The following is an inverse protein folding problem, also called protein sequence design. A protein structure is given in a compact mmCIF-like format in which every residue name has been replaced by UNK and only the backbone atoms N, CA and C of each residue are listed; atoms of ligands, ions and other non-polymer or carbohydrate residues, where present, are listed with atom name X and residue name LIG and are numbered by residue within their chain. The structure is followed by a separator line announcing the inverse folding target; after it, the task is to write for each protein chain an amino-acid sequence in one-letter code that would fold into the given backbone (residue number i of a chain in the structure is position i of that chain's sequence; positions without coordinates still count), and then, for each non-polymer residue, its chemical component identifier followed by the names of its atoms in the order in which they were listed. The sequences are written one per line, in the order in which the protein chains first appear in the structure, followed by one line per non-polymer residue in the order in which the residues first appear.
data_IF_694634939900
#
_entry.id   IF_694634939900
#
_cell.length_a   1.000
_cell.length_b   1.000
_cell.length_c   1.000
_cell.angle_alpha   90.00
_cell.angle_beta   90.00
_cell.angle_gamma   90.00
#
_symmetry.space_group_name_H-M   'P 1'
#
loop_
_entity.id
_entity.type
_entity.pdbx_description
1 polymer ?
#
# COMPACT_ATOMS: atom_id res chain seq x y z
N UNK A 1 5.57 -25.17 -3.19
CA UNK A 1 4.51 -25.63 -3.68
C UNK A 1 4.21 -25.87 -4.81
N UNK A 2 3.22 -26.14 -5.27
CA UNK A 2 3.02 -26.52 -7.02
C UNK A 2 2.86 -25.23 -7.39
N UNK A 3 3.19 -24.73 -9.13
CA UNK A 3 3.21 -23.32 -9.71
C UNK A 3 1.57 -23.15 -9.63
N UNK A 4 1.13 -24.28 -10.53
CA UNK A 4 -0.85 -23.48 -10.98
C UNK A 4 -1.52 -23.38 -10.06
N UNK A 5 -1.46 -24.33 -8.35
CA UNK A 5 -2.19 -23.52 -7.28
C UNK A 5 -1.69 -22.00 -7.00
N UNK A 6 -0.45 -21.66 -6.94
CA UNK A 6 0.20 -20.69 -6.69
C UNK A 6 -0.28 -19.65 -7.88
N UNK A 7 -0.24 -19.48 -8.55
CA UNK A 7 -0.57 -18.95 -10.21
C UNK A 7 -2.24 -18.38 -9.75
N UNK A 8 -3.22 -19.48 -9.39
CA UNK A 8 -4.30 -19.18 -9.36
C UNK A 8 -4.42 -18.33 -7.91
N UNK A 9 -4.11 -19.05 -6.75
CA UNK A 9 -3.79 -18.02 -5.60
C UNK A 9 -3.52 -16.90 -5.60
N UNK A 10 -2.49 -16.30 -6.73
CA UNK A 10 -1.97 -15.19 -6.95
C UNK A 10 -3.08 -14.27 -7.68
N UNK A 11 -3.89 -15.12 -8.74
CA UNK A 11 -5.03 -14.70 -9.14
C UNK A 11 -6.20 -14.21 -8.82
N UNK A 12 -6.77 -14.85 -7.47
CA UNK A 12 -7.52 -14.97 -6.45
C UNK A 12 -7.05 -13.73 -5.64
N UNK A 13 -6.59 -13.19 -4.86
CA UNK A 13 -5.78 -12.13 -4.40
C UNK A 13 -6.16 -10.59 -5.05
N UNK A 14 -5.99 -10.60 -6.38
CA UNK A 14 -6.23 -9.70 -7.49
C UNK A 14 -7.44 -9.58 -8.42
N UNK A 15 -8.38 -10.57 -8.42
CA UNK A 15 -9.50 -10.92 -8.63
C UNK A 15 -10.46 -10.23 -7.63
N UNK A 16 -9.89 -10.16 -6.25
CA UNK A 16 -11.31 -9.26 -5.26
C UNK A 16 -11.35 -7.44 -5.55
N UNK A 17 -9.84 -7.53 -6.19
CA UNK A 17 -10.08 -5.77 -7.01
C UNK A 17 -10.18 -5.36 -8.22
N UNK A 18 -11.17 -6.83 -9.32
CA UNK A 18 -11.24 -6.66 -10.66
C UNK A 18 -10.02 -6.18 -10.91
N UNK A 19 -8.93 -6.37 -10.91
CA UNK A 19 -7.66 -5.94 -11.55
C UNK A 19 -7.19 -7.63 -12.24
N UNK A 20 -6.98 -7.80 -13.18
CA UNK A 20 -6.22 -8.78 -14.50
C UNK A 20 -5.42 -8.11 -14.38
N UNK A 21 -4.24 -9.34 -14.33
CA UNK A 21 -3.16 -9.40 -14.54
C UNK A 21 -2.18 -9.63 -15.60
N UNK A 22 -1.15 -8.75 -15.42
CA UNK A 22 -0.07 -9.32 -16.58
C UNK A 22 0.41 -10.44 -16.63
N UNK A 23 1.31 -11.08 -17.38
CA UNK A 23 2.52 -12.21 -17.26
C UNK A 23 3.39 -12.11 -16.03
N UNK A 24 3.71 -10.61 -16.38
CA UNK A 24 5.09 -10.07 -15.33
C UNK A 24 4.45 -9.87 -13.64
N UNK A 25 3.34 -9.35 -13.76
CA UNK A 25 1.89 -9.29 -12.41
C UNK A 25 2.47 -10.61 -12.02
N UNK A 26 2.26 -11.92 -12.70
CA UNK A 26 1.76 -13.21 -11.99
C UNK A 26 3.17 -13.47 -11.48
N UNK A 27 4.39 -13.33 -11.86
CA UNK A 27 5.40 -13.70 -11.79
C UNK A 27 5.41 -12.90 -10.42
N UNK A 28 5.80 -11.90 -10.53
CA UNK A 28 6.10 -11.19 -9.63
C UNK A 28 5.32 -10.88 -8.38
N UNK A 29 3.86 -11.55 -8.12
CA UNK A 29 3.39 -11.88 -6.88
C UNK A 29 2.80 -13.36 -6.69
N UNK A 30 3.65 -14.05 -7.15
CA UNK A 30 3.91 -14.99 -6.93
C UNK A 30 4.24 -15.63 -5.86
N UNK A 31 3.61 -16.58 -5.19
CA UNK A 31 4.15 -17.27 -3.95
C UNK A 31 5.39 -18.01 -3.58
N UNK A 32 5.71 -18.36 -5.02
CA UNK A 32 7.15 -19.34 -4.99
C UNK A 32 7.97 -18.59 -6.09
N UNK A 33 9.16 -18.95 -5.64
CA UNK A 33 10.10 -18.48 -7.01
C UNK A 33 9.87 -19.55 -8.18
N UNK A 34 9.33 -18.60 -9.44
CA UNK A 34 9.15 -19.85 -10.83
C UNK A 34 10.02 -19.03 -12.06
N UNK A 35 10.79 -19.73 -12.88
CA UNK A 35 11.38 -18.72 -13.79
C UNK A 35 9.87 -18.52 -14.72
N UNK A 36 10.28 -17.63 -15.51
CA UNK A 36 9.18 -16.81 -16.46
C UNK A 36 8.39 -17.70 -17.75
N UNK A 37 9.98 -18.48 -17.88
CA UNK A 37 9.54 -20.07 -18.97
C UNK A 37 8.47 -20.57 -18.58
N UNK A 38 8.76 -21.27 -16.60
CA UNK A 38 7.56 -21.86 -16.12
C UNK A 38 6.23 -21.36 -16.09
N UNK A 39 6.38 -20.06 -15.42
CA UNK A 39 4.86 -19.39 -15.04
C UNK A 39 4.25 -19.03 -16.66
N UNK A 40 4.38 -18.94 -17.64
CA UNK A 40 3.89 -18.91 -18.96
C UNK A 40 3.22 -20.50 -19.47
N UNK A 41 4.18 -20.98 -19.42
CA UNK A 41 3.89 -22.70 -20.26
C UNK A 41 2.58 -23.05 -18.73
N UNK A 42 2.61 -23.08 -17.61
CA UNK A 42 1.19 -23.24 -16.67
C UNK A 42 0.39 -21.87 -17.08
N UNK A 43 0.43 -20.83 -17.47
CA UNK A 43 -0.25 -20.17 -17.34
C UNK A 43 -1.19 -20.40 -18.90
N UNK A 44 -0.84 -20.91 -19.79
CA UNK A 44 -0.83 -21.10 -21.30
C UNK A 44 -1.77 -22.53 -21.08
N UNK A 45 -1.55 -23.64 -19.98
CA UNK A 45 -2.40 -24.72 -20.10
C UNK A 45 -3.41 -24.38 -19.09
N UNK A 46 -3.58 -23.89 -18.59
CA UNK A 46 -4.84 -23.41 -17.27
C UNK A 46 -5.79 -22.15 -18.27
N UNK A 47 -5.00 -21.87 -19.21
CA UNK A 47 -6.34 -21.10 -20.39
C UNK A 47 -6.54 -21.97 -21.41
N UNK A 48 -5.68 -22.87 -22.15
CA UNK A 48 -6.40 -24.17 -22.37
C UNK A 48 -7.66 -25.23 -22.36
N UNK A 49 -7.32 -25.00 -20.86
CA UNK A 49 -8.18 -25.80 -19.45
C UNK A 49 -9.57 -25.33 -19.17
N UNK A 50 -9.42 -23.79 -19.50
CA UNK A 50 -10.60 -23.16 -19.55
C UNK A 50 -11.28 -22.76 -18.36
N UNK A 51 -9.25 -22.69 -16.97
CA UNK A 51 -9.40 -22.06 -15.74
C UNK A 51 -9.07 -20.41 -15.39
N UNK A 52 -8.31 -20.44 -17.03
CA UNK A 52 -8.15 -18.77 -17.20
C UNK A 52 -8.75 -18.08 -18.25
N UNK A 53 -9.11 -17.07 -18.03
CA UNK A 53 -9.08 -16.60 -19.46
C UNK A 53 -8.41 -15.21 -19.73
N UNK A 54 -7.99 -14.85 -20.89
CA UNK A 54 -7.54 -13.96 -21.67
C UNK A 54 -7.98 -12.56 -22.25
N UNK A 55 -7.66 -11.71 -22.14
CA UNK A 55 -7.55 -10.20 -22.79
C UNK A 55 -7.54 -9.55 -23.12
N UNK A 56 -6.39 -9.62 -24.66
CA UNK A 56 -4.84 -9.27 -24.42
C UNK A 56 -4.08 -9.21 -23.63
N UNK A 57 -3.17 -8.70 -23.22
CA UNK A 57 -1.93 -8.95 -22.34
C UNK A 57 -2.71 -9.65 -20.70
N UNK A 58 -3.75 -9.19 -20.36
CA UNK A 58 -4.22 -9.73 -19.40
C UNK A 58 -5.07 -10.94 -18.65
N UNK A 59 -4.78 -11.65 -17.82
CA UNK A 59 -4.99 -12.79 -17.51
C UNK A 59 -6.04 -12.50 -16.11
N UNK A 60 -7.74 -13.39 -16.09
CA UNK A 60 -8.52 -13.16 -15.67
C UNK A 60 -8.83 -14.70 -14.82
N UNK A 61 -9.71 -14.62 -13.70
CA UNK A 61 -10.64 -16.07 -13.44
C UNK A 61 -11.69 -15.72 -14.08
N UNK A 62 -12.24 -14.80 -14.10
CA UNK A 62 -13.77 -14.39 -14.84
C UNK A 62 -13.38 -13.73 -16.23
N UNK A 63 -14.38 -14.75 -17.20
CA UNK A 63 -14.68 -14.65 -18.63
C UNK A 63 -15.23 -13.20 -19.01
N UNK A 64 -14.53 -11.92 -18.25
CA UNK A 64 -15.32 -10.47 -18.73
C UNK A 64 -13.94 -9.42 -19.15
N UNK A 65 -14.38 -9.39 -20.55
CA UNK A 65 -13.06 -7.99 -20.93
C UNK A 65 -13.30 -7.11 -21.04
N UNK A 66 -14.57 -6.50 -19.91
CA UNK A 66 -14.65 -5.23 -19.21
C UNK A 66 -12.97 -4.90 -18.40
N UNK A 67 -13.07 -5.83 -17.31
CA UNK A 67 -11.72 -5.91 -16.75
C UNK A 67 -10.58 -5.16 -17.73
N UNK A 68 -10.38 -6.22 -18.10
CA UNK A 68 -9.05 -5.29 -18.90
C UNK A 68 -9.08 -4.00 -19.85
N UNK A 69 -10.23 -3.64 -20.14
CA UNK A 69 -10.71 -2.43 -20.25
C UNK A 69 -10.71 -1.21 -19.48
N UNK A 70 -11.40 -1.62 -17.70
CA UNK A 70 -10.93 -1.03 -16.84
C UNK A 70 -9.47 -0.96 -16.17
N UNK A 71 -8.69 -2.39 -16.18
CA UNK A 71 -7.07 -2.45 -16.23
C UNK A 71 -6.95 -1.23 -17.15
N UNK A 72 -6.92 -0.52 -18.29
CA UNK A 72 -6.37 0.22 -18.97
C UNK A 72 -6.53 1.35 -18.79
N UNK A 73 -8.01 1.67 -18.54
CA UNK A 73 -7.93 3.21 -18.53
C UNK A 73 -7.59 3.73 -16.73
N UNK A 74 -7.37 2.44 -16.00
CA UNK A 74 -6.95 2.70 -14.45
C UNK A 74 -5.29 3.06 -15.29
N UNK A 75 -4.95 2.52 -15.37
CA UNK A 75 -3.41 2.46 -15.76
C UNK A 75 -3.04 3.76 -16.48
N UNK A 76 -3.55 4.14 -17.71
CA UNK A 76 -3.33 5.84 -18.49
C UNK A 76 -3.80 6.79 -17.57
N UNK A 77 -4.51 6.77 -16.62
CA UNK A 77 -4.96 7.48 -15.28
C UNK A 77 -3.53 7.75 -14.59
N UNK A 78 -3.34 6.41 -13.89
CA UNK A 78 -2.43 6.29 -12.92
C UNK A 78 -1.27 7.05 -13.32
N UNK A 79 -0.40 6.91 -14.63
CA UNK A 79 0.64 7.40 -15.23
C UNK A 79 0.67 9.26 -15.05
N UNK A 80 -0.97 9.59 -15.26
CA UNK A 80 -1.02 11.13 -14.97
C UNK A 80 -0.35 11.20 -13.44
N UNK A 81 -1.41 10.65 -13.17
CA UNK A 81 -1.55 11.29 -11.68
C UNK A 81 0.16 10.71 -10.90
N UNK A 82 1.00 10.05 -11.02
CA UNK A 82 1.95 9.48 -10.78
C UNK A 82 3.35 10.62 -10.64
N UNK A 83 3.12 11.44 -12.07
CA UNK A 83 3.69 12.64 -11.98
C UNK A 83 3.49 13.90 -11.10
N UNK A 84 1.92 13.86 -10.81
CA UNK A 84 1.66 14.73 -9.73
C UNK A 84 2.35 13.92 -7.96
N UNK A 85 1.89 12.55 -7.72
CA UNK A 85 2.32 12.52 -6.42
C UNK A 85 3.74 12.35 -6.39
N UNK A 86 4.42 12.43 -7.46
CA UNK A 86 6.09 12.74 -7.50
C UNK A 86 6.51 14.05 -6.95
N UNK A 87 5.59 14.90 -7.65
CA UNK A 87 5.68 16.55 -7.22
C UNK A 87 5.08 16.82 -5.95
N UNK A 88 4.01 16.18 -5.65
CA UNK A 88 3.79 16.50 -4.22
C UNK A 88 4.33 15.43 -3.13
N UNK A 89 5.00 14.65 -3.12
CA UNK A 89 6.15 13.43 -1.91
C UNK A 89 6.70 14.76 -2.08
N UNK A 90 7.52 15.19 -3.35
CA UNK A 90 8.75 16.30 -2.52
C UNK A 90 8.62 17.68 -1.76
N UNK A 91 7.55 17.66 -1.62
CA UNK A 91 6.72 18.88 -1.21
C UNK A 91 7.04 18.15 0.53
N UNK A 92 5.78 17.07 0.10
CA UNK A 92 5.42 16.68 1.95
C UNK A 92 7.13 16.27 2.87
N UNK A 93 8.19 15.64 1.56
CA UNK A 93 9.25 15.55 2.27
C UNK A 93 10.38 16.99 2.86
N UNK A 94 9.49 17.97 2.65
CA UNK A 94 10.27 19.16 3.14
C UNK A 94 9.26 19.48 4.39
N UNK A 95 8.52 18.93 4.49
CA UNK A 95 7.77 19.44 6.17
C UNK A 95 9.30 18.91 7.22
N UNK A 96 9.50 19.37 8.55
CA UNK A 96 10.09 18.83 9.49
C UNK A 96 9.82 17.77 10.05
N UNK A 97 10.87 16.76 10.07
CA UNK A 97 11.29 15.68 10.49
C UNK A 97 10.64 14.74 9.76
N UNK A 98 10.02 14.81 8.60
CA UNK A 98 10.42 13.70 7.34
C UNK A 98 11.38 13.16 6.61
N UNK A 99 11.44 11.92 7.01
CA UNK A 99 12.56 11.43 6.66
C UNK A 99 12.66 10.69 5.15
N UNK A 100 11.15 9.59 5.01
CA UNK A 100 10.96 8.49 3.88
C UNK A 100 9.14 9.30 3.24
N UNK A 101 9.16 9.38 2.03
CA UNK A 101 7.93 9.53 1.61
C UNK A 101 7.68 8.34 0.33
N UNK A 102 6.47 7.84 0.14
CA UNK A 102 5.97 6.55 -0.52
C UNK A 102 4.88 6.53 -1.28
N UNK A 103 4.85 6.87 -2.17
CA UNK A 103 3.17 6.78 -3.16
C UNK A 103 3.02 5.19 -2.87
N UNK A 104 1.56 5.20 -2.10
CA UNK A 104 1.23 3.57 -1.57
C UNK A 104 -0.38 3.62 -2.32
N UNK A 105 -1.54 2.87 -1.95
CA UNK A 105 -2.57 2.37 -2.24
C UNK A 105 -2.58 1.91 -3.54
N UNK A 106 -3.77 2.32 -4.71
CA UNK A 106 -3.73 1.54 -5.76
C UNK A 106 -3.21 2.49 -6.68
N UNK A 107 -2.52 3.61 -6.39
CA UNK A 107 -1.62 4.03 -7.62
C UNK A 107 -0.15 3.45 -7.64
N UNK A 108 0.42 2.84 -6.11
CA UNK A 108 1.48 2.06 -6.55
C UNK A 108 1.80 1.09 -6.64
N UNK A 109 0.23 0.52 -7.43
CA UNK A 109 0.29 -0.72 -8.69
C UNK A 109 -0.66 -0.03 -9.85
N UNK A 110 0.06 1.33 -10.36
CA UNK A 110 -0.26 1.87 -11.61
C UNK A 110 -1.84 1.19 -12.09
N UNK A 111 -2.62 1.56 -10.86
CA UNK A 111 -4.07 1.55 -11.12
C UNK A 111 -4.89 2.93 -10.59
N UNK A 112 -5.39 3.52 -10.81
CA UNK A 112 -6.03 4.79 -9.98
C UNK A 112 -7.47 4.93 -10.92
N UNK A 113 -8.85 5.10 -10.43
CA UNK A 113 -10.12 5.18 -10.95
C UNK A 113 -10.22 6.98 -10.91
N UNK A 114 -10.54 6.89 -11.63
CA UNK A 114 -11.27 8.90 -12.04
C UNK A 114 -11.51 9.58 -10.59
N UNK A 115 -11.82 9.33 -9.43
CA UNK A 115 -11.99 9.28 -8.43
C UNK A 115 -11.04 9.05 -7.08
N UNK A 116 -10.05 8.79 -7.76
CA UNK A 116 -8.89 8.06 -6.92
C UNK A 116 -7.71 9.31 -6.01
N UNK A 117 -7.70 8.64 -4.78
CA UNK A 117 -6.86 9.84 -4.35
C UNK A 117 -5.48 9.32 -4.02
N UNK A 118 -4.51 10.54 -4.07
CA UNK A 118 -2.99 10.03 -3.71
C UNK A 118 -2.52 9.95 -2.69
N UNK A 119 -2.43 8.53 -2.07
CA UNK A 119 -2.30 7.74 -0.80
C UNK A 119 -0.40 8.06 -0.57
N UNK A 120 -0.33 8.53 0.05
CA UNK A 120 1.52 8.28 1.02
C UNK A 120 2.10 7.68 2.07
N UNK A 121 2.85 7.22 2.00
CA UNK A 121 3.31 6.48 3.47
C UNK A 121 4.60 7.46 3.54
N UNK A 122 4.42 7.93 4.52
CA UNK A 122 5.43 8.78 5.52
C UNK A 122 6.57 7.92 6.42
N UNK A 123 7.75 8.05 6.50
CA UNK A 123 8.75 7.79 7.50
C UNK A 123 9.07 9.70 8.18
N UNK A 124 9.41 9.08 9.62
CA UNK A 124 9.04 10.50 10.10
C UNK A 124 10.65 10.53 11.34
N UNK A 125 11.51 11.34 11.21
CA UNK A 125 12.33 11.01 13.12
C UNK A 125 11.78 10.25 14.25
N UNK A 126 12.31 9.70 14.71
CA UNK A 126 11.95 8.59 16.18
C UNK A 126 11.54 10.24 17.15
N UNK A 127 10.04 9.92 17.70
CA UNK A 127 9.94 10.59 18.36
C UNK A 127 9.38 11.94 18.11
N UNK A 128 8.99 12.20 16.65
CA UNK A 128 8.74 13.70 15.89
C UNK A 128 7.55 13.12 15.53
N UNK A 129 6.98 12.57 15.09
CA UNK A 129 5.96 11.51 14.12
C UNK A 129 4.38 12.74 14.20
N UNK A 130 3.93 13.05 14.85
CA UNK A 130 3.04 13.54 15.78
C UNK A 130 3.37 15.26 15.24
N UNK A 131 4.09 16.26 15.57
CA UNK A 131 4.48 17.48 15.07
C UNK A 131 4.12 17.55 13.44
N UNK A 132 5.24 16.40 13.19
CA UNK A 132 5.39 16.33 11.63
C UNK A 132 3.77 16.08 10.58
N UNK A 133 3.26 15.19 11.61
CA UNK A 133 1.73 14.84 11.04
C UNK A 133 1.00 15.93 11.40
N UNK A 134 0.67 16.96 12.42
CA UNK A 134 -0.08 17.78 12.40
C UNK A 134 0.35 19.07 11.69
N UNK A 135 1.35 19.24 10.96
CA UNK A 135 1.68 20.33 10.18
C UNK A 135 1.51 19.74 9.04
N UNK A 136 1.65 18.94 8.48
CA UNK A 136 0.99 17.99 7.02
C UNK A 136 -0.24 18.12 6.92
N UNK A 137 -1.15 17.48 8.15
CA UNK A 137 -3.10 17.74 8.02
C UNK A 137 -3.31 19.39 8.32
N UNK A 138 -2.67 20.35 8.61
CA UNK A 138 -3.29 21.58 8.68
C UNK A 138 -3.10 22.02 6.94
N UNK A 139 -1.57 21.89 6.81
CA UNK A 139 -1.23 22.02 5.10
C UNK A 139 -2.16 21.21 4.41
N UNK A 140 -2.72 20.09 4.66
CA UNK A 140 -4.05 19.77 3.59
C UNK A 140 -5.29 20.45 4.11
N UNK A 141 -5.53 20.79 5.00
CA UNK A 141 -6.70 21.37 5.23
C UNK A 141 -6.41 22.89 4.46
N UNK A 142 -5.33 23.24 4.49
CA UNK A 142 -5.63 24.84 3.79
C UNK A 142 -5.53 24.32 1.74
N UNK A 143 -5.25 23.05 1.48
CA UNK A 143 -5.07 22.93 0.58
C UNK A 143 -6.75 22.44 -0.11
N UNK A 144 -7.63 21.99 0.94
CA UNK A 144 -9.02 22.17 1.20
C UNK A 144 -10.05 23.27 0.11
N UNK A 145 -8.85 24.47 0.76
CA UNK A 145 -9.48 25.89 0.15
C UNK A 145 -9.69 26.27 -1.02
N UNK A 146 -9.02 25.38 -1.96
CA UNK A 146 -8.10 25.31 -3.60
C UNK A 146 -8.60 23.83 -4.07
N UNK A 147 -9.39 23.29 -3.32
CA UNK A 147 -9.83 21.74 -3.99
C UNK A 147 -8.67 20.78 -4.68
N UNK A 148 -7.65 20.96 -3.66
CA UNK A 148 -6.97 19.89 -4.17
C UNK A 148 -6.59 18.98 -2.59
N UNK A 149 -7.00 18.66 -2.03
CA UNK A 149 -7.41 17.72 -1.14
C UNK A 149 -6.82 16.37 -1.64
N UNK A 150 -8.15 15.91 -2.28
CA UNK A 150 -7.40 14.97 -2.81
C UNK A 150 -5.83 14.06 -3.00
N UNK A 151 -4.97 15.00 -3.64
CA UNK A 151 -4.16 15.06 -3.77
C UNK A 151 -2.64 14.71 -2.55
N UNK A 152 -3.48 14.83 -1.76
CA UNK A 152 -2.81 14.50 -0.45
C UNK A 152 -3.26 13.93 0.57
N UNK A 153 -2.94 12.76 0.43
CA UNK A 153 -3.41 11.51 1.59
C UNK A 153 -2.65 10.62 1.90
N UNK A 154 -2.48 11.54 3.68
CA UNK A 154 -1.31 10.57 4.26
C UNK A 154 -1.62 9.66 4.84
N UNK A 155 -1.88 8.34 4.37
CA UNK A 155 -2.32 7.77 4.92
C UNK A 155 -1.77 6.47 6.50
N UNK A 156 -0.65 6.46 6.08
CA UNK A 156 -0.19 6.15 6.78
C UNK A 156 1.66 6.53 7.51
N UNK A 157 1.55 6.58 8.95
CA UNK A 157 2.74 7.52 9.28
C UNK A 157 3.75 6.48 10.35
N UNK A 158 4.45 6.47 10.37
CA UNK A 158 5.44 5.69 11.34
C UNK A 158 6.34 6.26 11.34
N UNK A 159 7.48 6.46 12.44
CA UNK A 159 8.95 6.81 12.68
C UNK A 159 9.93 5.49 12.87
N UNK A 160 11.00 6.19 12.86
CA UNK A 160 11.98 5.46 12.72
C UNK A 160 12.53 4.72 14.15
N UNK A 161 11.81 4.80 14.97
CA UNK A 161 11.76 3.40 15.84
C UNK A 161 10.39 1.90 15.87
N UNK A 162 9.73 2.17 15.06
CA UNK A 162 8.84 1.27 14.73
C UNK A 162 8.77 1.34 12.90
N UNK A 163 10.02 0.71 12.31
CA UNK A 163 9.94 0.97 10.87
C UNK A 163 9.80 -1.07 10.55
N UNK A 164 9.29 -1.69 11.40
CA UNK A 164 9.28 -3.19 11.22
C UNK A 164 7.55 -2.77 11.36
N UNK A 165 6.67 -3.33 10.51
CA UNK A 165 5.34 -3.46 10.47
C UNK A 165 5.25 -4.13 11.04
N UNK A 166 3.74 -4.66 12.21
CA UNK A 166 3.43 -5.59 13.13
C UNK A 166 2.74 -6.73 12.55
N UNK A 167 1.65 -6.35 11.45
CA UNK A 167 0.62 -6.86 10.50
C UNK A 167 1.30 -7.86 9.34
N UNK A 168 1.95 -9.26 9.36
CA UNK A 168 2.28 -9.90 8.71
C UNK A 168 1.65 -11.04 8.00
N UNK A 169 1.16 -10.52 7.35
CA UNK A 169 0.22 -11.35 6.27
C UNK A 169 0.17 -10.74 4.70
N UNK A 170 -0.69 -11.25 3.57
CA UNK A 170 0.03 -11.24 2.14
C UNK A 170 -0.90 -9.91 2.39
N UNK A 171 -1.63 -9.45 2.63
CA UNK A 171 -1.90 -7.69 1.86
C UNK A 171 -1.25 -6.85 2.28
N UNK A 172 -0.76 -7.31 3.87
CA UNK A 172 0.61 -6.00 4.06
C UNK A 172 1.64 -6.18 3.40
N UNK A 173 2.01 -7.46 3.07
CA UNK A 173 3.09 -7.75 2.33
C UNK A 173 3.14 -7.28 1.04
N UNK A 174 2.08 -7.19 0.30
CA UNK A 174 1.67 -6.57 -1.12
C UNK A 174 1.74 -5.03 -1.43
N UNK A 175 0.88 -4.54 -0.21
CA UNK A 175 1.05 -3.06 0.19
C UNK A 175 2.47 -2.07 0.24
N UNK A 176 3.53 -3.23 0.90
CA UNK A 176 4.70 -2.50 1.52
C UNK A 176 5.56 -2.66 0.19
N UNK A 177 5.75 -4.14 -0.54
CA UNK A 177 6.68 -4.45 -1.36
C UNK A 177 5.99 -3.35 -3.05
N UNK A 178 4.73 -2.82 -3.00
CA UNK A 178 4.46 -1.90 -4.01
C UNK A 178 4.33 -0.49 -3.75
N UNK A 179 5.01 -0.53 -2.28
CA UNK A 179 5.46 1.41 -2.66
C UNK A 179 6.35 1.66 -3.37
N UNK A 180 5.96 2.82 -3.49
CA UNK A 180 7.03 3.54 -4.79
C UNK A 180 7.73 4.66 -4.17
N UNK A 181 8.88 4.63 -4.40
CA UNK A 181 9.83 5.85 -3.51
C UNK A 181 9.88 7.19 -3.94
N UNK A 182 9.55 7.74 -3.22
CA UNK A 182 9.60 9.59 -3.82
C UNK A 182 10.56 10.17 -3.39
N UNK A 183 10.69 10.19 -1.98
CA UNK A 183 11.94 10.82 -1.25
C UNK A 183 12.81 10.05 0.31
N UNK A 184 13.84 10.03 -0.16
CA UNK A 184 14.54 9.80 1.13
C UNK A 184 15.39 10.13 1.24
N UNK A 185 16.36 9.68 3.05
CA UNK A 185 17.63 10.51 3.13
C UNK A 185 18.62 8.83 3.52
N UNK A 186 17.96 7.56 3.02
CA UNK A 186 18.87 6.16 3.57
C UNK A 186 17.63 5.89 4.38
N UNK A 187 16.34 6.17 4.83
CA UNK A 187 15.99 5.55 5.71
C UNK A 187 14.44 4.57 4.93
N UNK A 188 15.15 4.22 3.89
CA UNK A 188 14.66 3.54 2.68
C UNK A 188 14.82 1.69 2.77
N UNK A 189 16.52 2.04 2.80
CA UNK A 189 16.99 0.39 2.96
C UNK A 189 16.52 -0.19 4.55
N UNK A 190 16.67 0.72 5.67
CA UNK A 190 16.53 0.70 6.78
C UNK A 190 15.38 0.04 6.78
N UNK A 191 13.88 0.72 6.14
CA UNK A 191 12.49 0.35 6.07
C UNK A 191 12.39 -1.15 5.83
N UNK A 192 13.01 -1.22 4.00
CA UNK A 192 12.86 -2.80 3.66
C UNK A 192 13.45 -4.08 4.33
N UNK A 193 14.31 -3.22 4.59
CA UNK A 193 15.23 -4.40 5.65
C UNK A 193 14.38 -4.55 6.90
N UNK A 194 14.05 -3.85 7.53
CA UNK A 194 13.21 -4.35 8.80
C UNK A 194 11.77 -5.19 8.47
N UNK A 195 11.44 -5.14 7.10
CA UNK A 195 10.10 -6.03 6.60
C UNK A 195 10.89 -7.04 5.68
N UNK A 196 12.13 -7.54 5.88
CA UNK A 196 12.31 -8.61 5.03
C UNK A 196 11.13 -9.99 5.16
N UNK A 197 10.74 -9.88 6.24
CA UNK A 197 9.79 -11.09 6.20
C UNK A 197 8.29 -11.41 4.92
N UNK A 198 8.33 -9.60 4.43
CA UNK A 198 7.30 -10.13 3.32
C UNK A 198 7.52 -10.52 2.18
N UNK A 199 9.25 -10.63 1.88
CA UNK A 199 9.82 -12.30 0.94
C UNK A 199 9.43 -13.18 1.52
N UNK A 200 9.04 -13.97 2.42
CA UNK A 200 8.06 -15.04 2.77
C UNK A 200 6.74 -15.34 1.86
N UNK A 201 6.41 -14.14 1.64
CA UNK A 201 4.92 -14.33 1.04
C UNK A 201 4.97 -13.78 -0.59
N UNK A 202 6.15 -13.12 -1.17
CA UNK A 202 6.61 -12.23 -2.27
C UNK A 202 8.35 -12.86 -2.36
N UNK A 203 9.29 -14.42 -2.63
CA UNK A 203 10.26 -14.13 -2.79
C UNK A 203 10.84 -13.65 -4.46
N UNK A 204 10.10 -13.55 -5.44
CA UNK A 204 10.66 -12.28 -6.26
C UNK A 204 11.05 -11.19 -6.16
N UNK A 205 10.45 -10.67 -4.84
CA UNK A 205 10.80 -9.38 -4.43
C UNK A 205 12.25 -9.36 -4.03
N UNK A 206 12.86 -10.38 -3.78
CA UNK A 206 14.12 -10.49 -3.44
C UNK A 206 15.49 -9.60 -4.00
N UNK A 207 15.07 -10.21 -5.34
CA UNK A 207 15.89 -9.44 -6.35
C UNK A 207 15.70 -8.27 -7.03
N UNK A 208 14.60 -7.75 -6.25
CA UNK A 208 13.97 -6.43 -6.66
C UNK A 208 15.43 -5.64 -6.41
N UNK A 209 15.81 -4.72 -7.22
CA UNK A 209 16.77 -3.42 -6.49
C UNK A 209 15.78 -2.47 -6.26
N UNK A 210 16.07 -3.03 -4.87
CA UNK A 210 15.05 -1.60 -4.43
C UNK A 210 15.00 -0.32 -4.79
N UNK A 211 14.76 0.44 -5.41
CA UNK A 211 14.94 1.58 -6.38
C UNK A 211 14.77 2.72 -4.65
N UNK A 212 15.96 3.07 -4.85
CA UNK A 212 16.59 4.18 -3.86
C UNK A 212 15.46 5.50 -3.96
N UNK A 213 14.77 5.79 -3.53
CA UNK A 213 14.49 7.33 -3.86
C UNK A 213 15.90 8.24 -4.14
N UNK A 214 15.35 9.31 -4.68
CA UNK A 214 16.43 10.30 -4.58
C UNK A 214 16.67 10.93 -3.39
N UNK A 215 18.06 11.31 -3.21
CA UNK A 215 18.53 11.99 -1.66
C UNK A 215 17.89 13.01 -2.16
N UNK A 216 17.06 13.88 -1.36
CA UNK A 216 16.33 14.99 -1.55
C UNK A 216 17.08 15.54 -0.49
N UNK A 217 18.15 17.17 -0.80
CA UNK A 217 18.40 18.00 0.43
C UNK A 217 17.30 18.55 1.11
N UNK A 218 17.29 18.41 2.10
CA UNK A 218 16.67 19.28 3.05
C UNK A 218 16.67 21.04 2.92
N UNK A 219 15.62 21.52 2.90
CA UNK A 219 15.23 22.87 2.61
C UNK A 219 15.82 23.08 4.01
N UNK A 220 16.70 24.56 4.18
CA UNK A 220 17.22 25.68 5.04
C UNK A 220 15.72 25.91 6.30
N UNK A 221 14.50 25.94 5.43
CA UNK A 221 13.54 26.24 6.36
C UNK A 221 13.14 24.98 7.40
N UNK A 222 13.05 23.64 6.20
CA UNK A 222 12.86 22.26 7.05
C UNK A 222 13.75 22.05 8.37
N UNK A 223 15.13 22.45 8.16
CA UNK A 223 16.27 22.96 9.32
C UNK A 223 15.89 23.66 10.53
N UNK A 224 15.81 24.31 10.21
CA UNK A 224 15.45 25.51 11.10
C UNK A 224 14.42 25.45 12.01
N UNK A 225 12.90 25.28 11.72
CA UNK A 225 11.84 24.02 12.39
C UNK A 225 12.72 22.92 13.16
N UNK A 226 13.55 21.96 12.43
CA UNK A 226 13.51 21.08 12.88
C UNK A 226 14.53 21.30 14.51
N UNK A 227 15.62 22.34 14.29
CA UNK A 227 16.50 22.95 15.32
C UNK A 227 15.26 23.92 16.76
N UNK A 228 14.41 24.44 15.95
CA UNK A 228 13.96 25.36 16.89
C UNK A 228 12.75 24.46 17.81
N UNK A 229 12.32 22.82 17.19
CA UNK A 229 11.30 22.06 17.85
C UNK A 229 12.19 21.31 18.39
N UNK A 230 13.24 21.08 18.57
CA UNK A 230 14.21 20.06 19.20
C UNK A 230 15.06 20.35 20.60
N UNK A 231 13.80 21.00 21.47
CA UNK A 231 13.54 20.79 22.71
C UNK A 231 12.44 20.37 23.73
N UNK A 232 12.52 20.45 24.87
CA UNK A 232 11.51 20.46 25.93
C UNK A 232 9.66 20.50 25.24
N UNK A 233 9.99 21.68 24.85
CA UNK A 233 8.47 22.14 24.50
C UNK A 233 8.36 21.56 23.09
N UNK A 234 8.64 20.61 21.97
CA UNK A 234 8.90 20.03 21.00
C UNK A 234 8.39 18.53 21.59
N UNK A 235 9.29 17.99 22.70
CA UNK A 235 8.47 16.88 23.21
C UNK A 235 7.18 17.25 23.99
N UNK A 236 7.09 18.18 24.38
CA UNK A 236 5.93 18.08 24.91
C UNK A 236 4.50 18.28 23.66
N UNK A 237 4.94 19.11 22.63
CA UNK A 237 3.88 19.66 21.99
C UNK A 237 3.47 18.18 20.72
N UNK A 238 4.73 17.54 20.96
CA UNK A 238 4.65 15.80 20.14
C UNK A 238 3.20 14.75 20.95
N UNK A 239 3.74 14.72 22.05
CA UNK A 239 2.86 14.11 23.58
C UNK A 239 1.39 14.84 23.24
N UNK A 240 0.95 16.57 23.20
CA UNK A 240 -0.05 17.37 23.02
C UNK A 240 -1.04 16.61 22.12
N UNK A 241 0.15 16.66 20.71
CA UNK A 241 -0.63 16.84 19.44
C UNK A 241 -1.52 14.84 19.37
N UNK A 242 -0.14 14.27 19.67
CA UNK A 242 -0.83 12.74 19.90
C UNK A 242 -2.43 12.37 20.47
N UNK A 243 -2.40 13.00 22.06
CA UNK A 243 -3.25 12.92 23.01
C UNK A 243 -4.66 13.73 22.14
N UNK A 244 -4.27 14.82 21.19
CA UNK A 244 -5.09 15.87 20.59
C UNK A 244 -6.14 15.03 19.47
N UNK A 245 -5.12 14.26 18.79
CA UNK A 245 -5.77 13.44 17.34
C UNK A 245 -6.56 12.21 17.84
N UNK A 246 -5.81 11.39 19.34
CA UNK A 246 -6.25 10.47 19.36
C UNK A 246 -7.36 10.65 20.19
N UNK A 247 -8.05 11.85 21.09
CA UNK A 247 -9.25 11.92 21.51
C UNK A 247 -10.06 12.66 20.52
N UNK A 248 -9.61 13.00 19.56
CA UNK A 248 -10.92 13.50 18.22
C UNK A 248 -10.99 12.56 17.56
N UNK A 249 -10.12 11.50 17.14
CA UNK A 249 -10.47 10.47 16.51
C UNK A 249 -11.64 9.47 16.92
N UNK A 250 -11.32 8.97 18.58
CA UNK A 250 -12.08 8.17 19.42
C UNK A 250 -13.87 8.91 18.89
N UNK A 251 -13.41 10.30 19.23
CA UNK A 251 -15.41 10.73 19.15
C UNK A 251 -15.77 10.17 17.64
N UNK A 252 -15.17 10.52 16.66
CA UNK A 252 -15.64 10.14 15.34
C UNK A 252 -16.02 9.07 15.30
N UNK A 253 -15.67 7.65 15.91
CA UNK A 253 -15.54 6.64 15.89
C UNK A 253 -16.35 5.77 16.75
N UNK A 254 -16.60 6.99 18.03
CA UNK A 254 -18.28 6.43 19.19
C UNK A 254 -19.29 6.93 17.74
N UNK A 255 -19.61 7.76 17.60
CA UNK A 255 -20.39 8.55 16.73
C UNK A 255 -20.92 7.64 15.49
N UNK A 256 -19.74 6.93 15.04
CA UNK A 256 -20.29 5.74 13.61
C UNK A 256 -20.02 6.80 12.47
N UNK A 257 -19.02 7.73 12.39
CA UNK A 257 -18.49 8.47 11.35
C UNK A 257 -17.89 7.60 9.84
N UNK A 258 -19.08 7.82 9.08
CA UNK A 258 -18.20 6.28 7.66
C UNK A 258 -17.30 7.43 6.74
N UNK A 259 -16.25 6.75 5.97
CA UNK A 259 -15.94 7.14 4.78
C UNK A 259 -16.20 7.22 3.50
N UNK A 260 -15.94 7.38 2.66
CA UNK A 260 -16.78 7.69 1.29
C UNK A 260 -16.98 6.23 0.74
N UNK A 261 -16.07 4.94 1.14
CA UNK A 261 -16.63 4.06 1.02
C UNK A 261 -17.36 3.04 2.00
N UNK A 262 -17.87 3.93 2.75
CA UNK A 262 -19.14 3.39 3.57
C UNK A 262 -18.40 2.79 4.76
N UNK A 263 -16.78 2.70 4.83
CA UNK A 263 -16.53 2.19 6.40
C UNK A 263 -16.29 3.12 7.50
N UNK A 264 -16.01 2.72 8.27
CA UNK A 264 -16.25 3.34 9.50
C UNK A 264 -14.73 4.01 10.42
N UNK A 265 -14.54 5.39 10.15
CA UNK A 265 -13.46 6.34 10.62
C UNK A 265 -13.04 5.87 11.83
N UNK A 266 -11.60 5.17 11.57
CA UNK A 266 -10.90 4.84 12.52
C UNK A 266 -9.04 5.47 12.37
N UNK A 267 -8.73 5.50 13.38
CA UNK A 267 -7.26 5.95 13.52
C UNK A 267 -6.49 5.34 14.68
N UNK A 268 -5.58 4.32 14.44
CA UNK A 268 -4.66 3.96 15.42
C UNK A 268 -3.84 4.89 15.77
N UNK A 269 -3.65 5.20 17.09
CA UNK A 269 -2.82 6.67 17.31
C UNK A 269 -1.63 6.11 18.73
N UNK A 270 -0.64 5.09 17.68
CA UNK A 270 0.62 4.90 18.66
C UNK A 270 1.61 6.16 19.01
N UNK A 271 2.07 5.79 19.62
CA UNK A 271 3.76 6.44 19.90
C UNK A 271 4.41 6.92 18.43
N UNK A 272 4.75 5.60 18.37
CA UNK A 272 5.47 5.81 17.23
C UNK A 272 4.64 5.33 15.78
N UNK A 273 3.52 5.63 15.21
CA UNK A 273 2.68 5.17 14.06
C UNK A 273 1.49 5.65 14.68
N UNK A 274 1.10 5.99 13.33
CA UNK A 274 -0.58 6.63 12.89
C UNK A 274 -0.79 6.22 11.78
N UNK A 275 -1.84 5.92 11.27
CA UNK A 275 -2.79 4.59 10.80
C UNK A 275 -3.86 4.13 10.71
N UNK A 276 -4.65 3.59 9.34
CA UNK A 276 -6.08 3.30 9.71
C UNK A 276 -6.31 2.01 10.71
N UNK A 277 -6.77 1.13 11.26
CA UNK A 277 -7.22 0.56 11.74
C UNK A 277 -7.54 -0.70 10.72
N UNK A 278 -5.91 -1.50 11.24
CA UNK A 278 -6.39 -3.14 10.23
C UNK A 278 -7.25 -3.49 9.73
N UNK A 279 -8.12 -3.58 11.20
CA UNK A 279 -8.96 -4.37 11.28
C UNK A 279 -10.24 -4.52 10.56
N UNK A 280 -10.63 -3.01 10.34
CA UNK A 280 -11.39 -2.97 9.66
C UNK A 280 -11.65 -3.62 7.72
N UNK A 281 -10.66 -2.56 7.37
CA UNK A 281 -9.99 -3.11 5.63
C UNK A 281 -9.20 -4.39 5.55
N UNK A 282 -8.09 -4.80 6.25
CA UNK A 282 -7.68 -6.21 5.99
C UNK A 282 -8.23 -7.21 5.62
N UNK A 283 -9.16 -7.35 7.00
CA UNK A 283 -9.22 -8.35 7.56
C UNK A 283 -10.67 -8.46 6.79
N UNK A 284 -11.44 -7.58 6.28
CA UNK A 284 -12.39 -8.19 4.74
C UNK A 284 -11.59 -8.18 3.59
N UNK A 285 -10.61 -7.68 3.19
CA UNK A 285 -9.91 -7.95 2.03
C UNK A 285 -9.15 -9.72 2.64
N UNK A 286 -9.02 -10.04 3.06
CA UNK A 286 -8.49 -11.32 3.69
C UNK A 286 -9.72 -12.79 3.70
N UNK A 287 -11.04 -12.30 3.98
CA UNK A 287 -11.74 -13.23 3.96
C UNK A 287 -12.13 -12.88 2.68
N UNK A 288 -12.55 -12.10 1.81
CA UNK A 288 -12.70 -12.35 0.85
C UNK A 288 -11.53 -12.84 -0.04
N UNK A 289 -10.52 -13.01 -0.38
CA UNK A 289 -9.41 -13.83 -0.67
C UNK A 289 -9.79 -14.96 -0.41
N UNK A 290 -9.70 -15.48 0.95
CA UNK A 290 -9.75 -16.82 0.60
C UNK A 290 -10.99 -17.60 0.75
N UNK A 291 -12.07 -16.99 0.72
CA UNK A 291 -13.65 -17.50 0.11
C UNK A 291 -12.76 -17.39 -1.46
N UNK A 292 -12.09 -16.51 -2.37
CA UNK A 292 -12.12 -16.53 -3.76
C UNK A 292 -11.28 -17.15 -4.02
N UNK A 293 -10.02 -17.85 -2.86
CA UNK A 293 -8.90 -18.96 -3.47
C UNK A 293 -9.68 -20.35 -2.74
N UNK A 294 -10.14 -20.73 -2.36
CA UNK A 294 -11.47 -21.57 -1.99
C UNK A 294 -12.12 -22.24 -3.42
N UNK A 295 -13.17 -21.09 -3.82
CA UNK A 295 -13.69 -21.31 -4.90
C UNK A 295 -13.30 -21.63 -6.30
N UNK A 296 -12.13 -21.16 -6.18
CA UNK A 296 -10.81 -21.27 -7.56
C UNK A 296 -10.14 -22.60 -7.29
N UNK A 297 -9.64 -23.21 -5.92
CA UNK A 297 -9.53 -24.15 -6.30
C UNK A 297 -10.03 -25.42 -5.70
N UNK A 298 -11.68 -25.13 -5.08
CA UNK A 298 -12.40 -26.26 -5.14
C UNK A 298 -12.60 -26.59 -6.41
N UNK A 299 -12.74 -25.86 -7.58
CA UNK A 299 -12.83 -25.76 -8.98
C UNK A 299 -11.79 -26.59 -9.61
N UNK A 300 -10.42 -26.38 -9.23
CA UNK A 300 -9.42 -26.35 -9.76
C UNK A 300 -9.40 -28.64 -9.63
N UNK A 301 -9.83 -28.77 -8.03
CA UNK A 301 -9.14 -30.33 -7.69
C UNK A 301 -10.74 -31.09 -7.72
N UNK A 302 -11.51 -30.57 -8.05
CA UNK A 302 -12.45 -30.72 -8.28
C UNK A 302 -13.58 -31.61 -6.59
N UNK A 303 -12.65 -31.54 -5.69
CA UNK A 303 -13.26 -31.63 -4.52
C UNK A 303 -13.44 -31.00 -3.72
N UNK A 304 -13.99 -30.40 -2.26
CA UNK A 304 -13.57 -29.76 -1.21
C UNK A 304 -11.99 -29.53 -0.60
N UNK A 305 -11.38 -28.21 -0.57
CA UNK A 305 -10.12 -28.00 0.10
C UNK A 305 -10.01 -28.06 1.86
N UNK A 306 -9.06 -28.16 2.06
CA UNK A 306 -8.72 -27.72 3.78
C UNK A 306 -8.55 -26.58 3.97
N UNK A 307 -8.19 -25.96 5.05
CA UNK A 307 -8.08 -24.83 5.70
C UNK A 307 -6.52 -24.48 5.36
N UNK A 308 -5.41 -26.34 5.29
CA UNK A 308 -4.26 -25.82 5.17
C UNK A 308 -3.65 -25.67 4.16
N UNK A 309 -4.74 -25.77 2.74
CA UNK A 309 -4.55 -25.45 1.19
C UNK A 309 -4.90 -24.06 0.95
N UNK A 310 -5.83 -23.44 1.45
CA UNK A 310 -5.97 -22.44 1.63
C UNK A 310 -4.91 -21.49 1.98
N UNK A 311 -3.92 -21.59 2.80
CA UNK A 311 -3.07 -20.81 3.39
C UNK A 311 -1.66 -20.96 3.03
#
# INVERSE_FOLDING_TARGET
MELRPSILKTLAYFDVFHYPLTLEDIRYFLDTEASETAVRLETEALLREGRLYRTGPFYSLQNDPTLAARRLRCESHADKLLVIANRGGKLLYQFPYVRGVYISGSLSKRCADEKADIDYFIITRANRLWIARTMMHIFKKLTYLRGHQHRYCMNYYIDEEALEIKEKNLFTAIELLTLMPVCGNGSIAGFFQANDWTTGYLPHYRNRSLETAAVHRSSLLKRALERLLANRLGDALENYFRKLTDRRWKKKTERGDLNFHGDMLTLQCGKHYSRPDPAIFQQKVLARYHHRVKEVLEKYYGHPITSSETK
#
